data_IF_059318137882
#
_entry.id   IF_059318137882
#
_cell.length_a   1.000
_cell.length_b   1.000
_cell.length_c   1.000
_cell.angle_alpha   90.00
_cell.angle_beta   90.00
_cell.angle_gamma   90.00
#
_symmetry.space_group_name_H-M   'P 1'
#
loop_
_entity.id
_entity.type
_entity.pdbx_description
1 polymer ?
#
# COMPACT_ATOMS: atom_id res chain seq x y z
N UNK A 1 19.36 -9.43 -1.50
CA UNK A 1 18.64 -8.16 -1.34
C UNK A 1 18.28 -7.59 -2.76
N UNK A 2 17.80 -6.52 -3.04
CA UNK A 2 17.04 -5.97 -4.51
C UNK A 2 17.14 -4.57 -4.58
N UNK A 3 17.01 -4.05 -6.03
CA UNK A 3 17.02 -2.92 -6.13
C UNK A 3 15.39 -2.60 -6.12
N UNK A 4 14.74 -1.97 -5.46
CA UNK A 4 13.06 -1.56 -5.63
C UNK A 4 13.27 -0.32 -6.64
N UNK A 5 12.72 0.01 -7.78
CA UNK A 5 12.56 1.18 -8.65
C UNK A 5 11.00 1.47 -8.87
N UNK A 6 10.34 2.62 -8.09
CA UNK A 6 9.13 3.30 -8.67
C UNK A 6 9.53 3.60 -10.17
N UNK A 7 9.10 2.74 -11.36
CA UNK A 7 8.88 3.09 -12.72
C UNK A 7 7.58 4.49 -13.15
N UNK A 8 6.97 4.32 -12.27
CA UNK A 8 5.93 5.55 -12.73
C UNK A 8 5.01 5.98 -11.27
N UNK A 9 4.92 6.96 -10.91
CA UNK A 9 4.52 7.30 -9.89
C UNK A 9 2.84 7.04 -10.26
N UNK A 10 1.41 6.44 -9.43
CA UNK A 10 0.26 6.92 -9.13
C UNK A 10 0.09 8.15 -9.05
N UNK A 11 -1.24 8.44 -9.15
CA UNK A 11 -1.57 9.53 -9.02
C UNK A 11 -3.79 9.80 -9.21
N UNK A 12 -4.17 10.28 -7.82
CA UNK A 12 -5.50 10.42 -8.22
C UNK A 12 -5.72 12.10 -8.23
N UNK A 13 -6.97 12.72 -8.81
CA UNK A 13 -7.29 13.94 -8.88
C UNK A 13 -8.75 13.88 -9.48
N UNK A 14 -9.34 15.03 -8.82
CA UNK A 14 -10.88 15.31 -9.28
C UNK A 14 -10.63 16.11 -10.47
N UNK A 15 -11.16 16.35 -11.45
CA UNK A 15 -11.61 16.85 -12.80
C UNK A 15 -13.01 17.23 -12.61
N UNK A 16 -13.24 18.64 -12.13
CA UNK A 16 -14.74 19.23 -11.70
C UNK A 16 -15.32 18.31 -10.91
N UNK A 17 -16.65 18.69 -11.56
CA UNK A 17 -17.85 17.89 -9.93
C UNK A 17 -17.84 16.47 -9.53
N UNK A 18 -18.11 16.07 -10.98
CA UNK A 18 -17.79 14.15 -10.76
C UNK A 18 -16.64 13.56 -12.09
N UNK A 19 -16.05 13.40 -12.20
CA UNK A 19 -14.61 13.09 -13.33
C UNK A 19 -13.69 12.75 -12.17
N UNK A 20 -13.07 11.39 -12.28
CA UNK A 20 -11.85 11.11 -11.69
C UNK A 20 -10.80 10.38 -12.60
N UNK A 21 -9.77 11.53 -12.52
CA UNK A 21 -7.85 10.98 -13.47
C UNK A 21 -7.42 10.21 -12.19
N UNK A 22 -7.14 9.14 -12.24
CA UNK A 22 -6.14 7.73 -11.63
C UNK A 22 -5.49 6.96 -12.33
N UNK A 23 -4.59 6.69 -11.71
CA UNK A 23 -3.94 5.60 -12.09
C UNK A 23 -2.73 4.46 -10.85
N UNK A 24 -2.88 3.71 -10.66
CA UNK A 24 -1.74 3.17 -9.66
C UNK A 24 -0.35 3.60 -9.66
N UNK A 25 0.85 2.75 -8.98
CA UNK A 25 2.28 2.96 -9.24
C UNK A 25 2.39 1.67 -9.60
N UNK A 26 3.92 2.19 -10.84
CA UNK A 26 4.36 0.92 -11.65
C UNK A 26 5.39 0.65 -10.65
N UNK A 27 5.65 -0.60 -10.17
CA UNK A 27 6.91 -0.94 -9.56
C UNK A 27 7.76 -2.46 -10.05
N UNK A 28 9.40 -1.62 -10.15
CA UNK A 28 10.36 -2.52 -10.54
C UNK A 28 11.09 -3.54 -9.51
N UNK A 29 10.80 -4.80 -8.88
CA UNK A 29 12.19 -5.24 -8.40
C UNK A 29 13.05 -6.05 -8.97
N UNK A 30 14.39 -5.43 -8.83
CA UNK A 30 15.46 -6.32 -9.55
C UNK A 30 16.24 -6.71 -8.89
N UNK A 31 16.51 -8.41 -8.84
CA UNK A 31 17.34 -8.80 -8.51
C UNK A 31 17.84 -10.08 -9.22
N UNK A 32 17.85 -11.27 -8.82
CA UNK A 32 17.58 -12.73 -9.79
C UNK A 32 17.22 -13.14 -10.53
N UNK A 33 15.85 -12.52 -10.65
CA UNK A 33 15.39 -12.21 -11.18
C UNK A 33 14.53 -10.84 -11.09
N UNK A 34 14.11 -10.30 -12.18
CA UNK A 34 13.48 -8.96 -12.12
C UNK A 34 11.56 -9.19 -12.15
N UNK A 35 10.93 -8.80 -10.98
CA UNK A 35 9.59 -9.03 -10.75
C UNK A 35 9.00 -7.83 -11.21
N UNK A 36 7.88 -7.07 -12.12
CA UNK A 36 7.47 -6.05 -12.26
C UNK A 36 6.53 -6.75 -11.36
N UNK A 37 5.63 -5.75 -10.26
CA UNK A 37 4.66 -5.43 -9.25
C UNK A 37 3.69 -4.82 -9.87
N UNK A 38 2.36 -5.02 -10.51
CA UNK A 38 1.15 -4.41 -10.86
C UNK A 38 0.40 -4.70 -9.77
N UNK A 39 -0.18 -3.99 -8.78
CA UNK A 39 -0.92 -4.38 -8.15
C UNK A 39 -2.61 -4.79 -8.91
N UNK A 40 -2.71 -4.40 -10.26
CA UNK A 40 -4.28 -4.89 -10.98
C UNK A 40 -5.21 -3.72 -10.40
N UNK A 41 -6.32 -3.76 -10.69
CA UNK A 41 -7.64 -3.51 -10.45
C UNK A 41 -8.41 -4.41 -9.49
N UNK A 42 -9.58 -3.91 -8.90
CA UNK A 42 -10.16 -4.48 -8.27
C UNK A 42 -11.27 -6.06 -8.77
N UNK A 43 -10.62 -6.34 -9.81
CA UNK A 43 -11.53 -7.40 -10.71
C UNK A 43 -11.10 -8.93 -10.49
N UNK A 44 -9.18 -8.76 -10.41
CA UNK A 44 -8.54 -9.66 -10.72
C UNK A 44 -8.65 -10.91 -9.05
N UNK A 45 -9.06 -10.07 -7.80
CA UNK A 45 -8.67 -10.59 -6.87
C UNK A 45 -8.85 -12.09 -6.73
N UNK A 46 -9.67 -13.12 -7.35
CA UNK A 46 -9.47 -14.44 -7.13
C UNK A 46 -7.93 -15.24 -7.47
N UNK A 47 -7.22 -14.83 -7.84
CA UNK A 47 -6.15 -15.18 -8.25
C UNK A 47 -4.79 -14.68 -7.19
N UNK A 48 -5.37 -14.42 -5.58
CA UNK A 48 -4.35 -13.49 -5.40
C UNK A 48 -4.61 -14.17 -3.89
N UNK A 49 -5.89 -14.60 -3.51
CA UNK A 49 -6.45 -15.29 -1.89
C UNK A 49 -5.96 -16.06 -1.56
N UNK A 50 -4.69 -16.87 -1.08
CA UNK A 50 -4.02 -17.59 0.07
C UNK A 50 -3.79 -16.55 1.22
N UNK A 51 -4.68 -16.04 2.24
CA UNK A 51 -4.46 -15.62 3.33
C UNK A 51 -3.08 -15.53 4.00
N UNK A 52 -2.24 -16.29 4.05
CA UNK A 52 -0.73 -16.53 4.44
C UNK A 52 0.44 -15.83 3.65
N UNK A 53 1.29 -15.52 4.26
CA UNK A 53 2.76 -15.30 4.01
C UNK A 53 3.33 -15.51 2.94
N UNK A 54 2.80 -15.20 1.67
CA UNK A 54 3.75 -15.38 -0.02
C UNK A 54 5.61 -14.68 0.28
N UNK A 55 6.51 -15.85 0.72
CA UNK A 55 7.59 -15.52 0.52
C UNK A 55 8.01 -15.51 -1.01
N UNK A 56 8.45 -14.82 -1.54
CA UNK A 56 8.66 -15.20 -3.17
C UNK A 56 10.89 -15.55 -3.12
N UNK A 57 11.32 -14.31 -1.78
CA UNK A 57 12.74 -14.95 -1.49
C UNK A 57 12.79 -14.25 -0.49
N UNK A 58 14.11 -14.46 0.32
CA UNK A 58 14.57 -13.98 1.39
C UNK A 58 14.48 -12.53 1.75
N UNK A 59 14.47 -11.80 0.75
CA UNK A 59 14.09 -10.17 0.15
C UNK A 59 12.67 -9.44 -0.29
N UNK A 60 11.65 -10.37 -0.15
CA UNK A 60 10.66 -10.15 -1.55
C UNK A 60 9.84 -10.96 -0.69
N UNK A 61 8.14 -10.29 -0.17
CA UNK A 61 7.49 -11.17 0.30
C UNK A 61 5.83 -10.28 0.29
N UNK A 62 4.83 -11.48 -0.18
CA UNK A 62 3.56 -10.37 0.27
C UNK A 62 3.05 -11.15 1.16
N UNK A 63 2.05 -9.74 1.81
CA UNK A 63 1.10 -10.19 3.34
C UNK A 63 -0.20 -9.58 2.69
N UNK A 64 -1.34 -10.46 3.60
CA UNK A 64 -2.19 -10.19 3.31
C UNK A 64 -2.41 -8.93 3.64
N UNK A 65 -3.29 -7.96 3.08
CA UNK A 65 -3.57 -6.05 3.82
C UNK A 65 -4.90 -6.19 3.19
N UNK A 66 -5.77 -7.17 3.83
CA UNK A 66 -7.16 -7.13 3.34
C UNK A 66 -8.06 -5.31 3.89
N UNK A 67 -8.98 -4.97 2.92
CA UNK A 67 -9.99 -3.64 4.01
C UNK A 67 -10.53 -2.44 2.43
N UNK A 68 -9.34 -1.96 1.51
CA UNK A 68 -9.22 -1.70 0.65
C UNK A 68 -10.60 -2.55 -0.27
N UNK A 69 -10.26 -3.54 -0.47
CA UNK A 69 -10.55 -5.13 -0.92
C UNK A 69 -10.16 -5.45 0.27
N UNK A 70 -11.25 -6.98 0.09
CA UNK A 70 -10.83 -7.94 1.09
C UNK A 70 -10.13 -8.67 0.66
N UNK A 71 -9.51 -8.91 -1.30
CA UNK A 71 -8.16 -9.67 -1.73
C UNK A 71 -7.37 -8.71 -1.49
N UNK A 72 -6.91 -7.48 -1.27
CA UNK A 72 -5.63 -7.06 -0.99
C UNK A 72 -4.53 -7.70 -0.45
N UNK A 73 -3.38 -7.46 -0.87
CA UNK A 73 -1.82 -7.68 -0.47
C UNK A 73 -1.13 -6.49 -0.62
N UNK A 74 0.19 -6.33 0.14
CA UNK A 74 1.20 -5.72 -0.06
C UNK A 74 2.61 -6.43 -0.02
N UNK A 75 3.01 -5.84 -1.01
CA UNK A 75 4.94 -6.71 -1.14
C UNK A 75 5.68 -6.08 -0.63
N UNK A 76 6.38 -6.55 0.79
CA UNK A 76 7.11 -5.84 1.32
C UNK A 76 8.99 -6.26 0.43
N UNK A 77 9.63 -5.34 0.08
CA UNK A 77 10.72 -5.31 0.12
C UNK A 77 11.81 -4.96 0.94
N UNK A 78 12.99 -6.05 1.31
CA UNK A 78 14.37 -5.35 1.77
C UNK A 78 15.24 -5.02 0.54
N UNK A 79 15.46 -4.00 0.66
CA UNK A 79 16.24 -3.13 -0.42
C UNK A 79 17.73 -3.37 -0.19
N UNK A 80 18.79 -3.27 -1.16
CA UNK A 80 20.03 -3.15 -1.06
C UNK A 80 21.05 -2.10 -0.10
N UNK A 81 20.26 -1.32 -0.22
CA UNK A 81 20.34 0.29 0.70
C UNK A 81 19.81 -0.57 2.58
N UNK A 82 19.24 -1.49 2.42
CA UNK A 82 18.98 -1.74 4.06
C UNK A 82 17.49 -1.17 4.59
N UNK A 83 17.05 -0.29 3.61
CA UNK A 83 15.77 -0.18 4.24
C UNK A 83 14.39 -1.22 3.25
N UNK A 84 13.48 -1.52 4.34
CA UNK A 84 12.19 -2.03 3.99
C UNK A 84 11.32 -1.46 3.38
N UNK A 85 10.85 -1.80 2.32
CA UNK A 85 9.54 -0.55 1.46
C UNK A 85 8.45 -1.76 1.44
N UNK A 86 7.12 -1.38 1.36
CA UNK A 86 6.13 -1.60 1.27
C UNK A 86 5.44 -1.07 -0.25
N UNK A 87 4.79 -1.99 -0.97
CA UNK A 87 4.16 -1.50 -2.13
C UNK A 87 2.74 -1.91 -1.74
N UNK A 88 1.96 -1.03 -1.40
CA UNK A 88 0.92 -1.06 -0.63
C UNK A 88 -0.36 -1.36 -1.14
N UNK A 89 -0.52 -0.63 -2.43
CA UNK A 89 -1.19 -0.44 -3.57
C UNK A 89 -2.55 0.54 -2.65
N UNK A 90 -3.87 0.33 -2.77
CA UNK A 90 -4.51 1.38 -2.08
C UNK A 90 -4.79 0.82 -1.01
N UNK A 91 -3.98 0.19 0.03
CA UNK A 91 -4.00 0.16 1.59
C UNK A 91 -3.79 1.53 1.54
N UNK A 92 -2.82 2.31 0.76
CA UNK A 92 -2.90 3.55 0.75
C UNK A 92 -3.29 4.87 -0.29
N UNK A 93 -4.25 5.11 -0.22
CA UNK A 93 -4.42 6.35 -1.34
C UNK A 93 -3.24 7.34 -2.04
N UNK A 94 -2.59 7.78 -0.86
CA UNK A 94 -1.85 8.37 -1.27
C UNK A 94 -1.24 8.90 -0.09
N UNK A 95 0.25 10.09 0.35
CA UNK A 95 0.81 10.33 1.44
C UNK A 95 -0.60 11.16 2.02
N UNK A 96 -1.32 12.34 1.49
CA UNK A 96 -2.00 12.71 1.94
C UNK A 96 -3.40 12.48 2.72
N UNK A 97 -3.78 10.92 3.11
CA UNK A 97 -4.66 10.56 3.21
C UNK A 97 -4.27 9.96 4.69
N UNK A 98 -2.62 9.88 5.03
CA UNK A 98 -2.28 9.96 6.81
C UNK A 98 -3.33 10.91 7.53
N UNK A 99 -3.23 12.44 6.76
CA UNK A 99 -3.54 13.82 7.30
C UNK A 99 -5.45 13.94 7.46
N UNK A 100 -5.58 13.31 6.28
CA UNK A 100 -7.08 13.10 5.22
C UNK A 100 -7.45 12.16 5.87
N UNK A 101 -8.18 11.48 6.57
CA UNK A 101 -8.52 9.89 6.42
C UNK A 101 -9.78 9.60 5.32
N UNK A 102 -10.54 10.33 5.15
CA UNK A 102 -11.56 10.56 3.95
C UNK A 102 -11.37 10.20 2.68
N UNK A 103 -10.14 10.38 2.23
CA UNK A 103 -9.16 9.98 0.69
C UNK A 103 -9.78 8.75 0.88
N UNK A 104 -8.92 7.89 1.72
CA UNK A 104 -9.29 6.53 1.63
C UNK A 104 -10.12 5.76 1.81
N UNK A 105 -11.15 6.46 2.70
CA UNK A 105 -12.63 6.38 3.24
C UNK A 105 -13.41 5.90 1.87
N UNK A 106 -13.16 7.20 1.39
CA UNK A 106 -14.66 7.63 0.13
C UNK A 106 -13.60 7.00 -1.05
N UNK A 107 -12.99 6.57 -1.23
CA UNK A 107 -12.05 6.03 -2.38
C UNK A 107 -12.44 4.30 -2.27
N UNK A 108 -13.75 3.84 -1.56
CA UNK A 108 -14.83 2.93 -1.27
C UNK A 108 -14.30 1.64 -0.84
N UNK A 109 -13.25 1.91 0.22
CA UNK A 109 -12.63 0.61 1.41
C UNK A 109 -14.17 -0.47 1.54
N UNK A 110 -13.67 -1.58 1.04
CA UNK A 110 -14.67 -2.88 1.84
C UNK A 110 -15.13 -2.91 3.32
N UNK A 111 -13.65 -3.30 3.88
CA UNK A 111 -14.01 -3.10 5.31
C UNK A 111 -12.74 -1.88 5.81
N UNK A 112 -13.34 -1.18 6.03
CA UNK A 112 -12.32 0.41 6.87
C UNK A 112 -11.75 0.35 8.02
N UNK A 113 -12.43 -0.80 8.84
CA UNK A 113 -11.68 -1.63 10.32
C UNK A 113 -10.36 -1.89 9.90
N UNK A 114 -10.89 -2.93 9.27
CA UNK A 114 -9.50 -3.90 8.97
C UNK A 114 -8.38 -2.99 7.54
N UNK A 115 -8.81 -2.27 6.96
CA UNK A 115 -7.77 -1.39 6.03
C UNK A 115 -7.08 -0.52 6.83
N UNK A 116 -7.80 0.05 8.18
CA UNK A 116 -6.85 0.78 9.01
C UNK A 116 -5.96 0.05 10.14
N UNK A 117 -6.84 -1.00 10.45
CA UNK A 117 -5.69 -2.02 11.05
C UNK A 117 -4.36 -2.27 10.48
N UNK A 118 -4.45 -2.54 8.83
CA UNK A 118 -3.90 -3.57 8.09
C UNK A 118 -2.66 -1.83 8.08
N UNK A 119 -2.79 -0.14 7.70
CA UNK A 119 -2.15 0.23 7.54
C UNK A 119 -1.52 0.63 8.97
N UNK A 120 -2.05 0.72 9.56
CA UNK A 120 -1.27 0.48 10.54
C UNK A 120 0.08 -0.66 11.06
N UNK A 121 -0.41 -1.88 10.76
CA UNK A 121 0.84 -3.27 10.74
C UNK A 121 1.88 -2.51 9.79
N UNK A 122 1.54 -2.53 8.50
CA UNK A 122 2.70 -1.59 7.45
C UNK A 122 3.50 -0.74 7.91
N UNK A 123 2.93 0.11 8.20
CA UNK A 123 3.29 1.10 8.68
C UNK A 123 3.90 1.17 9.78
N UNK A 124 4.46 0.10 10.63
CA UNK A 124 4.75 -0.25 11.87
C UNK A 124 6.02 -1.31 11.24
N UNK A 125 5.94 -2.06 10.39
CA UNK A 125 7.31 -2.81 9.75
C UNK A 125 8.24 -2.08 8.68
N UNK A 126 8.08 -0.87 8.29
CA UNK A 126 8.68 -0.41 6.64
C UNK A 126 9.41 0.82 7.48
N UNK A 127 10.28 0.90 6.52
CA UNK A 127 10.78 2.32 6.32
C UNK A 127 10.10 3.42 5.14
N UNK A 128 9.75 2.79 4.01
CA UNK A 128 8.77 3.44 3.03
C UNK A 128 7.58 2.96 2.39
N UNK A 129 6.84 3.57 2.21
CA UNK A 129 5.56 3.05 1.44
C UNK A 129 5.19 3.55 0.32
N UNK A 130 5.11 3.08 -1.21
CA UNK A 130 4.41 2.84 -2.49
C UNK A 130 2.96 3.16 -2.02
N UNK A 131 2.45 4.30 -2.51
CA UNK A 131 1.15 3.73 -1.75
C UNK A 131 0.38 4.02 -3.62
N UNK A 132 -1.36 3.37 -3.59
CA UNK A 132 -1.73 3.00 -5.57
C UNK A 132 -1.65 4.21 -6.13
N UNK A 133 -2.30 5.96 -5.43
CA UNK A 133 -2.70 6.91 -6.40
C UNK A 133 -1.74 8.01 -5.53
N UNK A 134 -0.14 8.30 -5.52
CA UNK A 134 0.55 8.81 -5.38
C UNK A 134 2.04 8.20 -5.22
N UNK A 135 3.02 9.65 -4.92
CA UNK A 135 4.19 9.20 -5.18
C UNK A 135 4.73 8.64 -3.90
N UNK A 136 5.51 7.51 -3.58
CA UNK A 136 6.43 6.89 -2.40
C UNK A 136 6.91 8.24 -1.33
N UNK A 137 6.47 7.76 -0.18
CA UNK A 137 7.04 8.62 1.10
C UNK A 137 7.68 7.80 2.28
N UNK A 138 8.22 8.56 3.12
CA UNK A 138 9.23 7.88 4.25
C UNK A 138 8.00 8.03 5.58
N UNK A 139 8.19 6.79 5.89
CA UNK A 139 7.58 6.27 7.60
C UNK A 139 8.32 6.94 8.75
N UNK A 140 7.50 7.98 9.31
CA UNK A 140 8.13 8.82 10.52
C UNK A 140 7.50 8.12 11.22
N UNK A 141 8.01 8.62 12.52
CA UNK A 141 7.46 8.33 14.51
C UNK A 141 5.91 9.04 13.77
N UNK A 142 6.13 10.49 13.27
CA UNK A 142 4.82 10.93 13.37
C UNK A 142 3.71 10.31 12.92
N UNK A 143 3.78 9.51 11.68
CA UNK A 143 3.11 9.13 10.95
C UNK A 143 2.67 7.53 11.43
N UNK A 144 3.56 6.67 12.05
CA UNK A 144 3.23 5.71 12.79
C UNK A 144 2.43 5.75 14.44
N UNK A 145 2.54 7.35 14.89
CA UNK A 145 1.54 7.26 16.08
C UNK A 145 0.24 8.17 15.18
N UNK A 146 0.02 8.75 13.64
CA UNK A 146 -1.13 8.89 13.86
C UNK A 146 -1.84 7.79 13.46
N UNK A 147 -1.46 6.81 12.44
CA UNK A 147 -2.22 5.32 12.38
C UNK A 147 -2.82 4.44 12.71
N UNK A 148 -1.55 4.42 14.56
CA UNK A 148 -2.09 4.09 15.59
C UNK A 148 -3.25 4.58 16.41
N UNK A 149 -2.81 6.33 16.26
CA UNK A 149 -4.10 6.85 17.03
C UNK A 149 -5.68 6.35 15.83
N UNK A 150 -5.41 6.57 14.78
CA UNK A 150 -6.97 5.87 13.89
C UNK A 150 -6.98 5.02 13.78
N UNK A 151 -5.87 3.78 14.41
CA UNK A 151 -6.73 2.16 14.72
C UNK A 151 -7.36 2.14 15.92
N UNK A 152 -6.83 2.61 17.20
CA UNK A 152 -7.25 2.80 17.92
C UNK A 152 -8.60 3.75 18.59
N UNK A 153 -9.01 4.75 17.86
CA UNK A 153 -10.07 5.12 17.48
C UNK A 153 -11.55 4.86 17.18
N UNK A 154 -11.64 3.29 17.23
CA UNK A 154 -12.37 2.91 16.46
C UNK A 154 -13.58 2.88 17.46
N UNK A 155 -13.95 3.55 17.97
CA UNK A 155 -15.08 3.29 19.21
C UNK A 155 -15.24 4.57 19.62
N UNK A 156 -15.29 5.54 18.82
CA UNK A 156 -16.01 7.32 18.98
C UNK A 156 -16.82 7.34 17.93
#
# INVERSE_FOLDING_TARGET
MSELIVLFNGFSTMNGENQMDANCSCTLIKGTHNIIIDTMTAWDGEKIIAGDEYIINNSVKVIPTPGHTLSDVTVLVDTIDGDTVAVAGDLFEKFEDIANPNEWLEAGSEDPEQQRKNRFKVAALVHWIVPGHGPRFQVTDKIRESLKNQMLNLNQ
#
